data_IF_745131881339
#
_entry.id   IF_745131881339
#
_cell.length_a   1.000
_cell.length_b   1.000
_cell.length_c   1.000
_cell.angle_alpha   90.00
_cell.angle_beta   90.00
_cell.angle_gamma   90.00
#
_symmetry.space_group_name_H-M   'P 1'
#
loop_
_entity.id
_entity.type
_entity.pdbx_description
1 polymer ?
#
# COMPACT_ATOMS: atom_id res chain seq x y z
N UNK A 1 -46.09 -70.98 -1.30
CA UNK A 1 -45.74 -70.25 -0.27
C UNK A 1 -44.37 -70.22 -0.48
N UNK A 2 -43.55 -70.39 -0.83
CA UNK A 2 -42.21 -70.23 -1.03
C UNK A 2 -41.65 -69.13 -2.45
N UNK A 3 -42.20 -68.89 -3.54
CA UNK A 3 -41.65 -68.30 -3.87
C UNK A 3 -42.36 -66.41 -3.91
N UNK A 4 -43.44 -66.58 -3.14
CA UNK A 4 -43.83 -65.00 -2.50
C UNK A 4 -43.07 -64.75 -1.77
N UNK A 5 -42.39 -65.51 -0.91
CA UNK A 5 -41.22 -64.91 0.27
C UNK A 5 -39.88 -64.25 -0.50
N UNK A 6 -39.45 -65.24 -1.46
CA UNK A 6 -38.52 -64.70 -2.63
C UNK A 6 -38.84 -63.41 -2.88
N UNK A 7 -39.62 -62.76 -3.47
CA UNK A 7 -40.38 -61.96 -3.97
C UNK A 7 -40.76 -60.67 -3.23
N UNK A 8 -40.72 -60.66 -2.08
CA UNK A 8 -40.77 -60.10 -0.88
C UNK A 8 -39.03 -59.39 -0.11
N UNK A 9 -38.96 -60.33 0.14
CA UNK A 9 -37.60 -59.99 0.54
C UNK A 9 -36.57 -59.15 -0.67
N UNK A 10 -36.65 -59.73 -2.06
CA UNK A 10 -35.74 -58.84 -3.46
C UNK A 10 -36.66 -57.34 -2.99
N UNK A 11 -38.12 -57.29 -3.09
CA UNK A 11 -38.58 -55.73 -2.76
C UNK A 11 -38.07 -54.99 -1.88
N UNK A 12 -37.88 -55.90 -0.58
CA UNK A 12 -37.34 -55.06 0.58
C UNK A 12 -35.57 -54.66 0.38
N UNK A 13 -34.75 -55.24 -0.26
CA UNK A 13 -33.41 -54.88 -0.56
C UNK A 13 -33.13 -53.82 -1.98
N UNK A 14 -34.30 -54.12 -2.80
CA UNK A 14 -34.15 -53.02 -3.66
C UNK A 14 -34.78 -51.29 -2.97
N UNK A 15 -35.92 -51.57 -2.09
CA UNK A 15 -35.94 -50.33 -1.02
C UNK A 15 -34.91 -50.01 -0.75
N UNK A 16 -33.94 -50.93 0.09
CA UNK A 16 -33.10 -50.54 0.78
C UNK A 16 -31.68 -49.81 0.47
N UNK A 17 -31.48 -50.83 -0.97
CA UNK A 17 -30.71 -49.67 -1.72
C UNK A 17 -30.81 -48.39 -2.44
N UNK A 18 -32.43 -48.18 -2.99
CA UNK A 18 -32.65 -46.98 -2.89
C UNK A 18 -32.79 -45.76 -2.24
N UNK A 19 -32.93 -46.33 -0.95
CA UNK A 19 -33.36 -45.46 0.07
C UNK A 19 -31.60 -44.66 0.87
N UNK A 20 -30.50 -45.81 0.85
CA UNK A 20 -29.03 -45.36 0.83
C UNK A 20 -28.36 -44.25 -0.40
N UNK A 21 -29.53 -44.66 -1.86
CA UNK A 21 -28.69 -43.42 -2.38
C UNK A 21 -29.16 -42.35 -2.67
N UNK A 22 -29.91 -42.30 -1.71
CA UNK A 22 -30.49 -40.98 -1.68
C UNK A 22 -30.57 -40.28 -0.42
N UNK A 23 -28.95 -40.64 0.18
CA UNK A 23 -28.84 -39.81 1.37
C UNK A 23 -26.69 -39.71 1.11
N UNK A 24 -26.46 -39.58 -0.05
CA UNK A 24 -25.30 -39.58 -0.50
C UNK A 24 -25.41 -38.19 -1.57
N UNK A 25 -26.10 -37.16 -1.35
CA UNK A 25 -26.20 -36.40 -2.21
C UNK A 25 -25.75 -35.22 -1.24
N UNK A 26 -24.71 -34.87 -1.06
CA UNK A 26 -23.95 -33.70 -0.34
C UNK A 26 -24.38 -33.08 0.71
N UNK A 27 -23.96 -33.61 1.89
CA UNK A 27 -23.74 -33.18 2.90
C UNK A 27 -22.47 -32.45 3.21
N UNK A 28 -22.21 -31.24 2.08
CA UNK A 28 -21.25 -30.42 2.43
C UNK A 28 -22.12 -28.65 1.98
N UNK A 29 -22.88 -29.06 2.81
CA UNK A 29 -23.82 -27.50 2.70
C UNK A 29 -23.01 -26.32 3.56
N UNK A 30 -22.01 -26.21 2.70
CA UNK A 30 -21.37 -24.13 3.24
C UNK A 30 -22.33 -23.58 2.83
N UNK A 31 -23.05 -22.58 3.38
CA UNK A 31 -23.68 -21.40 3.00
C UNK A 31 -22.69 -20.57 1.12
N UNK A 32 -23.61 -20.53 0.42
CA UNK A 32 -22.56 -19.55 -0.36
C UNK A 32 -22.00 -18.08 0.34
N UNK A 33 -21.08 -18.41 0.06
CA UNK A 33 -19.89 -16.97 0.20
C UNK A 33 -20.44 -15.42 -0.26
N UNK A 34 -20.75 -14.48 1.01
CA UNK A 34 -21.48 -13.31 0.35
C UNK A 34 -20.85 -11.98 0.55
N UNK A 35 -21.32 -10.91 -0.39
CA UNK A 35 -20.91 -10.11 -0.49
C UNK A 35 -20.11 -9.18 1.04
N UNK A 36 -21.34 -9.90 2.13
CA UNK A 36 -20.80 -9.63 3.41
C UNK A 36 -19.95 -10.39 4.15
N UNK A 37 -19.82 -11.14 3.76
CA UNK A 37 -18.64 -12.17 4.29
C UNK A 37 -17.39 -11.74 3.46
N UNK A 38 -17.37 -11.69 2.43
CA UNK A 38 -16.18 -10.93 1.86
C UNK A 38 -15.75 -9.21 2.66
N UNK A 39 -16.84 -8.24 2.99
CA UNK A 39 -16.27 -6.72 3.87
C UNK A 39 -16.43 -7.00 4.82
N UNK A 40 -16.81 -7.94 5.58
CA UNK A 40 -16.53 -8.69 7.08
C UNK A 40 -14.95 -9.11 7.59
N UNK A 41 -14.28 -9.63 6.16
CA UNK A 41 -13.10 -10.46 6.33
C UNK A 41 -12.04 -9.24 6.60
N UNK A 42 -11.57 -9.48 8.23
CA UNK A 42 -10.41 -9.06 8.89
C UNK A 42 -9.31 -9.85 8.04
N UNK A 43 -8.44 -8.86 7.90
CA UNK A 43 -7.03 -9.35 7.14
C UNK A 43 -5.71 -8.96 8.24
N UNK A 44 -4.50 -9.25 7.91
CA UNK A 44 -2.84 -9.05 8.25
C UNK A 44 -2.44 -7.66 7.50
N UNK A 45 -1.83 -6.85 7.97
CA UNK A 45 -0.80 -5.76 7.20
C UNK A 45 0.29 -6.44 7.42
N UNK A 46 1.78 -5.23 7.28
CA UNK A 46 2.66 -5.30 7.52
C UNK A 46 2.69 -6.11 9.40
N UNK A 47 4.28 -6.76 9.27
CA UNK A 47 4.42 -7.68 10.35
C UNK A 47 5.95 -7.36 10.42
N UNK A 48 5.93 -7.43 11.52
CA UNK A 48 7.89 -6.98 11.98
C UNK A 48 8.33 -7.70 13.17
N UNK A 49 9.60 -7.80 13.43
CA UNK A 49 10.72 -8.28 14.24
C UNK A 49 11.17 -7.21 14.74
N UNK A 50 11.32 -7.43 16.48
CA UNK A 50 12.14 -6.38 17.07
C UNK A 50 13.70 -7.41 16.79
N UNK A 51 14.76 -6.16 16.75
CA UNK A 51 16.31 -6.55 16.45
C UNK A 51 16.85 -7.84 17.72
N UNK A 52 16.19 -7.69 18.63
CA UNK A 52 16.36 -8.74 19.24
C UNK A 52 16.13 -10.29 19.48
N UNK A 53 14.96 -10.07 18.35
CA UNK A 53 14.23 -11.27 18.04
C UNK A 53 13.18 -11.22 19.55
N UNK A 54 12.79 -10.85 20.34
CA UNK A 54 12.04 -10.77 21.52
C UNK A 54 10.25 -10.58 21.77
N UNK A 55 10.11 -9.75 20.21
CA UNK A 55 8.69 -8.75 20.06
C UNK A 55 8.61 -9.24 18.50
N UNK A 56 7.45 -9.41 18.54
CA UNK A 56 7.11 -9.22 17.06
C UNK A 56 5.36 -8.15 17.32
N UNK A 57 5.44 -7.26 16.25
CA UNK A 57 4.45 -6.33 16.37
C UNK A 57 3.59 -6.52 15.09
N UNK A 58 2.34 -6.66 14.75
CA UNK A 58 1.66 -6.93 13.34
C UNK A 58 0.26 -6.37 13.27
N UNK A 59 0.30 -5.71 12.36
CA UNK A 59 -0.70 -4.63 11.97
C UNK A 59 -1.85 -5.43 11.67
N UNK A 60 -3.35 -5.41 12.15
CA UNK A 60 -4.39 -6.04 11.98
C UNK A 60 -5.77 -5.37 11.45
N UNK A 61 -6.47 -5.79 10.43
CA UNK A 61 -7.34 -4.60 10.08
C UNK A 61 -8.37 -5.12 10.32
N UNK A 62 -9.19 -4.76 10.90
CA UNK A 62 -10.96 -4.53 11.32
C UNK A 62 -11.49 -4.88 9.67
N UNK A 63 -12.87 -5.31 9.82
CA UNK A 63 -13.62 -5.57 9.10
C UNK A 63 -14.01 -4.38 8.00
N UNK A 64 -13.82 -4.61 6.25
CA UNK A 64 -13.86 -3.41 5.76
C UNK A 64 -14.97 -2.23 5.61
N UNK A 65 -16.44 -2.85 6.30
CA UNK A 65 -17.65 -2.71 6.39
C UNK A 65 -17.79 -1.13 7.11
N UNK A 66 -16.46 -1.57 8.32
CA UNK A 66 -16.35 -0.94 9.53
C UNK A 66 -15.62 0.21 9.38
N UNK A 67 -14.89 0.56 8.11
CA UNK A 67 -14.39 1.62 7.66
C UNK A 67 -15.22 3.20 7.73
N UNK A 68 -14.77 4.46 8.98
CA UNK A 68 -15.24 5.51 8.59
C UNK A 68 -15.26 6.41 7.69
N UNK A 69 -14.31 5.88 6.82
CA UNK A 69 -14.62 6.96 5.34
C UNK A 69 -13.71 5.95 4.37
N UNK A 70 -14.53 6.11 2.84
CA UNK A 70 -14.13 5.38 1.92
C UNK A 70 -13.65 6.35 0.69
N UNK A 71 -13.44 8.07 0.70
CA UNK A 71 -13.02 8.23 0.10
C UNK A 71 -11.23 8.45 0.08
N UNK A 72 -10.83 7.91 1.10
CA UNK A 72 -9.44 7.12 0.35
C UNK A 72 -8.97 6.69 -0.11
N UNK A 73 -10.39 5.98 -0.57
CA UNK A 73 -9.50 4.51 -2.12
C UNK A 73 -9.04 3.98 -1.34
N UNK A 74 -7.82 2.96 -1.96
CA UNK A 74 -6.71 2.32 -1.40
C UNK A 74 -6.61 2.34 -0.12
N UNK A 75 -6.81 3.41 0.35
CA UNK A 75 -6.10 3.78 2.09
C UNK A 75 -7.30 3.74 3.00
N UNK A 76 -8.37 3.68 2.48
CA UNK A 76 -9.48 3.45 3.31
C UNK A 76 -9.14 2.66 4.52
N UNK A 77 -8.78 1.45 4.44
CA UNK A 77 -7.78 0.17 4.81
C UNK A 77 -7.30 0.87 6.45
N UNK A 78 -6.61 1.47 5.85
CA UNK A 78 -5.54 2.37 6.98
C UNK A 78 -6.34 3.16 8.61
N UNK A 79 -7.58 3.31 7.98
CA UNK A 79 -8.75 3.77 9.02
C UNK A 79 -8.56 3.08 10.02
N UNK A 80 -9.08 1.81 9.93
CA UNK A 80 -9.23 0.66 10.71
C UNK A 80 -8.22 -0.50 11.04
N UNK A 81 -6.96 -0.19 10.79
CA UNK A 81 -5.84 -1.13 11.44
C UNK A 81 -5.41 -0.59 12.93
N UNK A 82 -5.22 -1.64 13.41
CA UNK A 82 -4.53 -1.65 14.66
C UNK A 82 -3.62 -2.28 14.95
N UNK A 83 -2.58 -2.01 15.95
CA UNK A 83 -1.31 -2.65 16.46
C UNK A 83 -1.48 -3.90 17.60
N UNK A 84 -0.61 -5.32 16.82
CA UNK A 84 -0.71 -6.22 17.94
C UNK A 84 0.52 -6.30 18.09
N UNK A 85 0.71 -6.98 19.57
CA UNK A 85 2.26 -7.28 19.97
C UNK A 85 2.04 -8.80 20.76
N UNK A 86 3.57 -9.17 20.31
CA UNK A 86 3.36 -10.78 20.65
C UNK A 86 5.17 -11.08 21.09
N UNK A 87 4.94 -11.58 22.38
CA UNK A 87 6.24 -12.10 22.74
C UNK A 87 6.88 -13.14 22.34
N UNK A 88 7.53 -13.13 21.42
CA UNK A 88 8.31 -14.95 21.09
C UNK A 88 9.24 -15.41 21.89
N UNK A 89 9.58 -15.05 23.02
CA UNK A 89 10.26 -15.35 23.87
C UNK A 89 9.15 -16.74 25.33
N UNK A 90 7.44 -16.40 24.73
CA UNK A 90 6.30 -16.68 25.02
C UNK A 90 5.50 -17.72 24.39
N UNK A 91 5.48 -18.18 23.39
CA UNK A 91 4.74 -18.58 22.37
C UNK A 91 3.28 -18.72 23.14
N UNK A 92 2.75 -19.23 23.82
CA UNK A 92 1.97 -19.71 24.36
C UNK A 92 0.44 -18.52 25.38
N UNK A 93 1.45 -17.14 24.74
CA UNK A 93 1.47 -15.75 25.31
C UNK A 93 0.38 -15.82 23.96
N UNK A 94 -1.04 -15.09 24.80
CA UNK A 94 -1.93 -14.54 23.21
C UNK A 94 -1.47 -13.70 23.00
N UNK A 95 -1.02 -12.80 21.37
CA UNK A 95 -1.14 -11.96 21.13
C UNK A 95 -1.68 -10.61 21.67
N UNK A 96 -1.56 -9.20 22.18
CA UNK A 96 -2.28 -8.50 22.91
C UNK A 96 -2.23 -7.08 21.75
N UNK A 97 -3.12 -6.65 21.79
CA UNK A 97 -3.72 -4.81 21.27
C UNK A 97 -2.34 -4.22 22.24
N UNK A 98 -1.45 -3.71 21.36
CA UNK A 98 -0.19 -2.87 21.63
C UNK A 98 -0.44 -1.69 22.25
N UNK A 99 -1.73 -1.05 21.45
CA UNK A 99 -1.80 0.28 22.29
C UNK A 99 -3.73 0.72 22.40
N UNK A 100 -4.00 -0.36 22.98
CA UNK A 100 -5.64 -0.93 23.34
C UNK A 100 -6.25 0.68 23.69
N UNK A 101 -5.77 1.68 24.13
CA UNK A 101 -6.16 3.26 24.36
C UNK A 101 -6.10 3.94 23.73
N UNK A 102 -5.29 4.02 22.13
CA UNK A 102 -5.26 4.76 21.31
C UNK A 102 -6.10 4.47 20.12
N UNK A 103 -6.95 3.48 20.15
CA UNK A 103 -8.12 3.36 18.92
C UNK A 103 -7.48 3.08 17.99
N UNK A 104 -7.88 2.62 16.66
CA UNK A 104 -7.79 2.11 15.13
C UNK A 104 -7.02 3.63 14.57
N UNK A 105 -6.30 2.83 13.50
CA UNK A 105 -5.90 3.91 12.17
C UNK A 105 -4.35 3.88 12.52
N UNK A 106 -3.42 2.66 13.05
CA UNK A 106 -2.32 2.71 13.76
C UNK A 106 -1.31 1.32 12.48
N UNK A 107 0.15 2.31 12.20
CA UNK A 107 0.66 1.43 11.15
C UNK A 107 2.31 1.63 11.68
N UNK A 108 2.60 0.24 11.31
CA UNK A 108 4.00 -0.07 11.66
C UNK A 108 4.73 1.15 10.91
N UNK A 109 6.05 1.73 11.30
CA UNK A 109 6.85 2.32 10.68
C UNK A 109 8.28 1.63 10.47
N UNK A 110 9.04 1.60 11.70
CA UNK A 110 10.19 1.13 11.76
C UNK A 110 10.41 0.84 13.70
N UNK A 111 11.52 -0.25 13.75
CA UNK A 111 11.76 -1.01 15.01
C UNK A 111 13.47 -0.25 15.21
N UNK A 112 13.52 0.28 16.38
CA UNK A 112 15.31 1.31 17.23
C UNK A 112 15.57 -0.14 16.98
N UNK A 113 16.65 0.64 16.59
CA UNK A 113 17.97 -0.45 16.39
C UNK A 113 18.44 -1.58 17.89
N UNK A 114 18.22 -1.52 19.22
CA UNK A 114 18.01 -1.57 20.53
C UNK A 114 16.75 -2.83 20.48
N UNK A 115 15.40 -2.57 19.31
CA UNK A 115 13.95 -3.08 20.18
C UNK A 115 13.37 -2.34 21.36
N UNK A 116 13.89 -1.84 21.99
CA UNK A 116 13.34 -0.58 22.63
C UNK A 116 12.42 0.14 22.70
N UNK A 117 11.85 0.62 21.53
CA UNK A 117 10.96 1.63 20.69
C UNK A 117 10.85 1.32 19.10
N UNK A 118 9.38 1.48 18.76
CA UNK A 118 8.79 1.66 17.64
C UNK A 118 8.09 2.94 17.19
N UNK A 119 8.99 3.23 15.89
CA UNK A 119 7.89 4.37 15.36
C UNK A 119 7.14 4.22 14.87
N UNK A 120 5.59 4.37 14.84
CA UNK A 120 4.43 3.87 14.08
C UNK A 120 3.93 4.98 13.61
N UNK A 121 2.86 4.98 12.44
CA UNK A 121 2.36 5.95 12.20
C UNK A 121 0.83 5.93 12.85
N UNK A 122 0.06 6.93 12.51
CA UNK A 122 -1.72 7.05 13.01
C UNK A 122 -2.62 8.16 11.96
N UNK A 123 -3.27 7.17 11.20
CA UNK A 123 -4.07 8.21 10.50
C UNK A 123 -5.73 8.15 10.89
N UNK A 124 -6.30 9.14 10.67
CA UNK A 124 -7.73 9.51 11.80
C UNK A 124 -8.16 10.71 10.86
N UNK A 125 -9.10 10.53 10.04
CA UNK A 125 -10.21 11.75 9.80
C UNK A 125 -8.81 12.23 8.62
N UNK A 126 -8.73 13.57 8.32
CA UNK A 126 -7.50 13.80 7.73
C UNK A 126 -6.31 14.33 8.57
N UNK A 127 -6.22 13.75 9.56
CA UNK A 127 -4.32 14.01 10.72
C UNK A 127 -4.12 12.39 10.38
N UNK A 128 -2.52 12.99 9.73
CA UNK A 128 -1.70 11.39 9.69
C UNK A 128 -0.35 12.00 10.46
N UNK A 129 0.20 11.41 11.65
CA UNK A 129 1.10 11.75 12.34
C UNK A 129 1.87 10.63 12.95
N UNK A 130 3.02 11.02 13.25
CA UNK A 130 4.10 9.87 13.48
C UNK A 130 3.81 9.52 15.12
N UNK A 131 4.24 8.51 15.74
CA UNK A 131 4.26 8.14 17.31
C UNK A 131 5.18 7.22 17.44
N UNK A 132 5.85 7.28 18.52
CA UNK A 132 7.00 6.81 19.21
C UNK A 132 6.43 6.18 20.16
N UNK A 133 6.75 4.25 20.46
CA UNK A 133 6.11 3.37 21.08
C UNK A 133 7.67 3.46 22.33
N UNK A 134 7.19 3.11 23.32
CA UNK A 134 8.45 2.39 24.49
C UNK A 134 7.82 1.01 24.67
N UNK A 135 8.08 0.03 24.25
CA UNK A 135 7.78 -1.23 24.33
C UNK A 135 7.49 -1.75 25.81
N UNK A 136 8.34 -1.22 26.73
CA UNK A 136 8.61 -1.73 27.91
C UNK A 136 7.40 -1.43 28.58
N UNK A 137 6.80 -0.17 28.04
CA UNK A 137 4.99 -0.03 29.35
C UNK A 137 4.35 0.28 28.43
N UNK A 138 4.54 0.22 27.06
CA UNK A 138 3.51 0.62 26.07
C UNK A 138 2.89 1.60 25.94
N UNK A 139 3.57 2.66 26.31
CA UNK A 139 3.61 4.24 25.90
C UNK A 139 3.93 4.70 24.66
N UNK A 140 2.80 5.73 24.50
CA UNK A 140 3.45 6.48 23.17
C UNK A 140 3.47 8.13 23.00
N UNK A 141 4.40 8.99 22.45
CA UNK A 141 4.37 9.90 22.41
C UNK A 141 4.62 10.14 20.93
N UNK A 142 3.32 11.12 20.54
CA UNK A 142 2.57 12.12 19.43
C UNK A 142 3.82 12.93 19.23
N UNK A 143 4.47 12.72 18.16
CA UNK A 143 5.11 14.32 17.78
C UNK A 143 4.81 15.04 17.16
N UNK A 144 3.32 15.25 16.68
CA UNK A 144 3.01 16.35 15.95
C UNK A 144 3.63 16.43 13.98
N UNK A 145 4.16 15.46 14.34
CA UNK A 145 4.85 15.53 12.91
C UNK A 145 4.42 14.77 11.95
N UNK A 146 4.17 15.39 10.45
CA UNK A 146 3.15 14.79 8.92
C UNK A 146 3.81 13.45 8.57
N UNK A 147 3.71 12.55 8.47
CA UNK A 147 4.40 11.39 7.74
C UNK A 147 4.27 12.02 6.06
N UNK A 148 5.42 11.73 5.43
CA UNK A 148 5.82 11.90 3.85
C UNK A 148 5.97 10.19 3.52
N UNK A 149 4.65 9.78 2.61
CA UNK A 149 5.17 8.11 2.28
C UNK A 149 5.14 8.19 0.55
N UNK A 150 6.88 8.40 0.85
CA UNK A 150 7.36 8.37 -0.84
C UNK A 150 7.50 6.54 -1.16
N UNK A 151 6.28 6.22 -2.94
CA UNK A 151 6.20 4.97 -2.73
C UNK A 151 7.87 4.17 -3.28
N UNK A 152 8.75 4.79 -3.27
CA UNK A 152 9.97 4.29 -3.37
C UNK A 152 11.14 4.65 -2.34
N UNK A 153 10.73 5.72 -1.51
CA UNK A 153 12.05 5.83 -0.96
C UNK A 153 11.49 5.70 0.80
N UNK A 154 12.87 5.78 1.16
CA UNK A 154 12.73 6.22 2.83
C UNK A 154 11.48 6.95 3.34
N UNK A 155 10.69 6.32 4.60
CA UNK A 155 9.57 7.59 5.48
C UNK A 155 10.72 8.21 7.03
N UNK A 156 11.21 7.23 7.01
CA UNK A 156 12.16 6.99 8.42
C UNK A 156 13.45 6.16 8.55
N UNK A 157 14.45 6.54 8.77
CA UNK A 157 15.59 5.72 9.39
C UNK A 157 16.11 6.33 10.70
N UNK A 158 16.58 5.11 11.72
CA UNK A 158 16.98 5.71 12.58
C UNK A 158 18.31 5.47 13.23
N UNK A 159 18.78 6.79 13.28
CA UNK A 159 20.59 6.80 13.94
C UNK A 159 20.82 6.03 14.21
N UNK A 160 20.48 5.97 16.06
CA UNK A 160 20.68 5.44 17.39
C UNK A 160 19.40 4.97 17.65
N UNK A 161 19.32 4.17 18.74
CA UNK A 161 18.42 4.08 19.95
C UNK A 161 17.17 4.99 20.33
N UNK A 162 17.88 5.75 20.27
CA UNK A 162 17.21 7.19 20.70
C UNK A 162 16.87 8.66 19.37
N UNK A 163 17.76 8.24 18.31
CA UNK A 163 17.51 9.28 17.17
C UNK A 163 17.16 8.85 15.93
N UNK A 164 16.35 9.47 15.46
CA UNK A 164 15.70 9.23 14.33
C UNK A 164 15.70 10.19 13.41
N UNK A 165 15.74 9.95 11.89
CA UNK A 165 15.58 11.12 10.75
C UNK A 165 13.99 10.42 10.15
N UNK A 166 13.18 11.30 9.95
CA UNK A 166 11.83 11.13 9.14
C UNK A 166 12.04 11.91 8.19
N UNK A 167 10.96 11.74 7.17
CA UNK A 167 10.86 12.84 6.10
C UNK A 167 8.76 12.73 6.57
N UNK A 168 9.04 14.13 6.51
CA UNK A 168 7.24 14.72 6.59
C UNK A 168 6.78 16.07 5.85
N UNK A 169 5.83 16.00 5.87
CA UNK A 169 5.00 16.92 5.43
C UNK A 169 5.14 18.42 6.41
N UNK A 170 5.75 19.88 5.83
CA UNK A 170 5.33 21.01 6.52
C UNK A 170 4.31 21.81 6.81
N UNK A 171 3.10 20.98 5.80
CA UNK A 171 2.05 21.79 5.77
C UNK A 171 0.88 20.90 6.32
N UNK A 172 1.30 19.79 7.10
CA UNK A 172 0.45 19.15 7.66
C UNK A 172 -0.78 18.37 6.75
N UNK A 173 -0.36 18.47 5.41
CA UNK A 173 -1.67 17.97 4.62
C UNK A 173 -1.11 16.26 4.68
N UNK A 174 -2.25 15.50 4.19
CA UNK A 174 -1.92 14.22 3.97
C UNK A 174 -0.95 14.19 2.82
N UNK A 175 -0.24 13.29 2.70
CA UNK A 175 0.54 13.02 1.60
C UNK A 175 -0.14 12.23 0.33
N UNK A 176 0.91 12.70 -1.07
CA UNK A 176 -0.39 12.60 -1.72
C UNK A 176 -0.60 10.95 -2.55
N UNK A 177 -0.15 10.04 -1.54
CA UNK A 177 -0.40 8.91 -1.35
C UNK A 177 -2.14 8.16 -0.91
N UNK A 178 -2.32 9.03 0.01
CA UNK A 178 -3.42 9.14 0.65
C UNK A 178 -4.42 10.37 0.39
N UNK A 179 -4.30 11.78 -0.06
CA UNK A 179 -5.11 13.04 -0.39
C UNK A 179 -5.67 12.70 -2.35
N UNK A 180 -5.05 11.83 -2.80
CA UNK A 180 -4.86 11.93 -4.53
C UNK A 180 -6.30 11.55 -4.67
N UNK A 181 -6.95 10.77 -4.33
CA UNK A 181 -8.45 10.12 -4.29
C UNK A 181 -9.51 11.11 -3.25
N UNK A 182 -9.07 11.10 -1.84
CA UNK A 182 -10.17 11.72 -1.42
C UNK A 182 -9.99 13.53 -1.36
N UNK A 183 -10.78 14.38 -0.88
CA UNK A 183 -10.84 15.78 -0.87
C UNK A 183 -11.59 16.26 -2.31
N UNK A 184 -10.67 15.60 -3.64
CA UNK A 184 -10.49 16.13 -4.60
C UNK A 184 -12.68 16.29 -5.11
N UNK A 185 -13.51 16.11 -4.70
CA UNK A 185 -14.94 16.18 -4.86
C UNK A 185 -15.15 17.88 -3.60
N UNK A 186 -14.58 17.80 -3.04
CA UNK A 186 -14.93 19.28 -1.56
C UNK A 186 -13.80 20.34 -2.40
N UNK A 187 -13.02 19.99 -2.64
CA UNK A 187 -11.96 21.06 -3.74
C UNK A 187 -12.43 21.32 -4.72
N UNK A 188 -13.19 20.37 -5.41
CA UNK A 188 -14.08 21.01 -6.91
C UNK A 188 -15.34 21.64 -6.48
N UNK A 189 -16.21 21.44 -5.72
CA UNK A 189 -17.37 21.96 -4.93
C UNK A 189 -17.29 23.44 -4.52
N UNK A 190 -16.01 23.17 -3.75
CA UNK A 190 -15.62 24.98 -3.51
C UNK A 190 -15.20 26.04 -4.73
N UNK A 191 -14.68 25.09 -5.63
CA UNK A 191 -13.68 26.41 -6.56
C UNK A 191 -14.75 26.22 -7.12
N UNK A 192 -16.06 25.69 -7.59
CA UNK A 192 -17.02 25.38 -8.59
C UNK A 192 -18.20 26.76 -7.72
N UNK A 193 -18.29 26.85 -6.38
CA UNK A 193 -18.92 27.91 -5.44
C UNK A 193 -18.28 29.06 -5.36
N UNK A 194 -16.93 29.34 -5.60
CA UNK A 194 -16.04 30.68 -5.43
C UNK A 194 -16.33 31.31 -6.83
N UNK A 195 -16.33 30.33 -8.09
CA UNK A 195 -16.48 30.66 -9.30
C UNK A 195 -17.49 31.25 -9.57
N UNK A 196 -18.93 30.69 -9.03
CA UNK A 196 -20.36 30.91 -9.23
C UNK A 196 -20.89 32.03 -8.68
N UNK A 197 -20.19 32.47 -7.79
CA UNK A 197 -19.89 34.03 -7.05
C UNK A 197 -18.87 35.23 -7.65
N UNK A 198 -18.47 34.73 -8.60
CA UNK A 198 -17.27 35.85 -9.54
C UNK A 198 -16.24 35.82 -8.13
N UNK A 199 -16.13 35.07 -7.69
CA UNK A 199 -14.92 35.54 -6.77
C UNK A 199 -13.48 35.20 -7.11
N UNK A 200 -13.24 33.99 -7.87
CA UNK A 200 -12.19 33.87 -8.63
C UNK A 200 -12.58 32.65 -9.59
N UNK A 201 -12.12 32.52 -10.73
CA UNK A 201 -12.19 32.09 -11.98
C UNK A 201 -11.79 30.40 -11.68
N UNK A 202 -12.37 29.10 -11.95
CA UNK A 202 -12.33 27.58 -12.22
C UNK A 202 -11.55 27.12 -13.24
N UNK A 203 -9.96 27.86 -12.83
CA UNK A 203 -8.70 27.33 -13.86
C UNK A 203 -7.68 26.60 -12.85
N UNK A 204 -6.50 26.17 -13.29
CA UNK A 204 -5.40 25.90 -12.87
C UNK A 204 -4.11 26.01 -13.66
N UNK A 205 -3.20 26.87 -12.84
CA UNK A 205 -2.23 27.66 -14.20
C UNK A 205 -1.32 26.84 -13.73
N UNK A 206 -1.01 25.94 -14.82
CA UNK A 206 0.05 25.50 -14.52
C UNK A 206 1.36 25.99 -15.27
N UNK A 207 2.67 27.12 -14.63
CA UNK A 207 3.73 27.44 -15.27
C UNK A 207 4.89 26.37 -15.60
N UNK A 208 5.38 26.30 -17.47
CA UNK A 208 6.54 25.42 -17.41
C UNK A 208 7.38 26.31 -18.33
N UNK A 209 8.23 26.81 -17.10
CA UNK A 209 9.71 27.60 -18.04
C UNK A 209 10.86 26.79 -17.51
N UNK A 210 11.71 26.77 -18.68
CA UNK A 210 13.01 25.83 -18.20
C UNK A 210 13.14 24.70 -17.90
N UNK A 211 11.97 23.86 -17.97
CA UNK A 211 11.30 22.49 -17.92
C UNK A 211 11.23 22.39 -16.35
N UNK A 212 10.89 23.65 -15.49
CA UNK A 212 10.45 23.70 -14.06
C UNK A 212 9.23 23.86 -14.48
N UNK A 213 7.96 23.03 -13.33
CA UNK A 213 6.79 23.16 -12.88
C UNK A 213 6.03 23.82 -12.15
N UNK A 214 5.63 24.59 -12.08
CA UNK A 214 4.94 25.47 -11.20
C UNK A 214 3.52 25.57 -11.18
N UNK A 215 3.01 24.75 -10.36
CA UNK A 215 1.26 25.17 -9.98
C UNK A 215 1.23 26.15 -9.31
N UNK A 216 -0.21 27.14 -9.75
CA UNK A 216 -0.66 28.41 -9.23
C UNK A 216 -0.28 28.52 -7.50
N UNK A 217 -0.78 26.99 -7.08
CA UNK A 217 -0.60 26.66 -5.44
C UNK A 217 0.89 25.77 -5.24
N UNK A 218 1.78 26.55 -4.68
CA UNK A 218 2.84 25.91 -4.39
C UNK A 218 2.68 24.72 -3.85
N UNK A 219 3.17 23.66 -3.67
CA UNK A 219 3.81 22.93 -2.30
C UNK A 219 4.38 22.98 -1.80
N UNK A 220 4.59 23.05 -0.37
CA UNK A 220 5.48 22.92 0.48
C UNK A 220 6.68 22.07 0.63
N UNK A 221 6.21 20.99 -0.43
CA UNK A 221 7.08 19.70 -0.41
C UNK A 221 7.41 18.92 0.85
N UNK A 222 8.57 18.72 0.70
CA UNK A 222 9.12 17.45 2.28
C UNK A 222 9.68 18.43 3.01
N UNK A 223 9.84 17.82 4.65
CA UNK A 223 11.46 18.12 5.45
C UNK A 223 11.80 16.99 5.82
N UNK A 224 13.03 17.11 5.98
CA UNK A 224 13.58 15.91 6.65
C UNK A 224 14.15 16.09 7.95
N UNK A 225 13.65 15.50 9.10
CA UNK A 225 13.91 15.72 10.15
C UNK A 225 14.36 15.11 11.32
N UNK A 226 15.18 15.35 11.70
CA UNK A 226 16.40 14.59 12.97
C UNK A 226 15.15 14.67 14.38
N UNK A 227 14.80 13.65 15.01
CA UNK A 227 14.64 13.77 16.74
C UNK A 227 14.90 13.38 17.30
N UNK A 228 15.26 13.91 18.27
CA UNK A 228 16.01 12.97 19.56
C UNK A 228 15.13 13.01 20.64
N UNK A 229 15.16 11.13 21.06
CA UNK A 229 13.77 10.97 21.93
C UNK A 229 14.24 11.35 23.26
N UNK A 230 15.82 11.34 23.86
CA UNK A 230 15.43 11.55 24.61
C UNK A 230 15.64 13.19 25.35
N UNK A 231 16.05 14.09 24.59
CA UNK A 231 15.99 15.17 24.89
C UNK A 231 14.68 16.03 23.74
N UNK A 232 13.87 15.39 23.52
CA UNK A 232 12.83 15.75 22.60
C UNK A 232 13.18 16.92 21.57
N UNK A 233 14.47 17.21 21.33
CA UNK A 233 15.12 18.03 20.45
C UNK A 233 14.56 17.49 18.60
N UNK A 234 14.64 18.75 18.53
CA UNK A 234 14.05 18.28 16.72
C UNK A 234 15.01 19.32 16.02
N UNK A 235 15.57 18.79 15.08
CA UNK A 235 16.13 19.61 13.68
C UNK A 235 15.80 19.41 12.53
N UNK A 236 15.65 20.45 11.66
CA UNK A 236 15.32 19.86 10.25
C UNK A 236 16.68 20.15 9.58
N UNK A 237 17.40 19.31 9.02
CA UNK A 237 18.14 18.90 8.16
C UNK A 237 18.46 19.39 6.51
N UNK A 238 17.04 19.18 5.96
CA UNK A 238 16.89 19.46 4.92
C UNK A 238 15.43 20.10 4.54
N UNK A 239 14.91 20.63 3.11
CA UNK A 239 13.55 20.97 2.95
C UNK A 239 13.41 20.74 1.21
N UNK A 240 12.46 20.76 0.63
CA UNK A 240 12.43 20.89 -0.79
C UNK A 240 11.68 19.31 -1.34
N UNK A 241 11.84 19.33 -2.75
CA UNK A 241 11.35 17.81 -2.78
C UNK A 241 12.38 16.93 -2.72
N UNK A 242 11.91 16.03 -1.40
CA UNK A 242 12.45 14.80 -1.02
C UNK A 242 11.66 13.45 -1.97
N UNK A 243 12.61 12.84 -2.78
CA UNK A 243 12.08 11.30 -3.13
C UNK A 243 12.79 10.37 -2.26
N UNK A 244 13.46 10.61 -1.56
CA UNK A 244 14.63 9.58 -0.64
C UNK A 244 15.28 10.08 0.11
N UNK A 245 15.75 9.64 1.05
CA UNK A 245 17.03 9.36 2.30
C UNK A 245 17.68 7.82 2.62
N UNK A 246 19.06 8.12 3.05
CA UNK A 246 19.56 7.28 4.01
C UNK A 246 20.51 8.03 4.55
N UNK A 247 20.35 7.11 5.95
CA UNK A 247 21.13 7.68 7.03
C UNK A 247 22.93 6.70 7.14
N UNK A 248 23.95 7.34 7.25
CA UNK A 248 24.91 6.66 7.04
C UNK A 248 24.99 5.35 8.36
N UNK A 249 25.88 4.34 8.39
CA UNK A 249 26.06 3.30 9.19
C UNK A 249 26.38 3.77 10.24
N UNK A 250 27.28 4.90 10.33
CA UNK A 250 28.32 5.41 11.46
C UNK A 250 27.08 7.00 12.01
N UNK A 251 25.87 7.10 11.68
CA UNK A 251 25.22 7.88 12.19
C UNK A 251 25.79 9.75 11.41
N UNK A 252 26.83 9.44 10.90
CA UNK A 252 27.12 10.76 11.08
C UNK A 252 26.99 12.17 9.85
N UNK A 253 26.12 10.97 8.78
CA UNK A 253 25.72 11.98 7.80
C UNK A 253 24.74 11.14 6.75
N UNK A 254 24.22 12.34 6.67
CA UNK A 254 22.47 11.85 5.57
C UNK A 254 22.24 12.08 3.75
N UNK A 255 22.37 11.05 3.08
CA UNK A 255 22.00 10.98 1.88
C UNK A 255 20.49 11.80 1.44
N UNK A 256 20.31 12.58 0.36
CA UNK A 256 19.41 12.71 0.27
C UNK A 256 19.36 13.23 -1.48
N UNK A 257 18.03 12.30 -1.56
CA UNK A 257 17.82 12.49 -3.55
C UNK A 257 16.41 13.35 -3.89
N UNK A 258 16.68 14.58 -3.81
CA UNK A 258 16.16 15.61 -4.12
C UNK A 258 15.53 15.37 -5.79
N UNK A 259 14.09 15.05 -5.90
CA UNK A 259 13.35 14.78 -6.73
C UNK A 259 13.10 16.85 -8.17
N UNK A 260 13.95 16.65 -8.93
CA UNK A 260 13.54 17.82 -10.31
C UNK A 260 12.36 17.74 -10.70
N UNK A 261 11.77 18.73 -10.62
CA UNK A 261 9.96 18.92 -11.02
C UNK A 261 9.86 17.78 -12.38
N UNK A 262 9.56 16.17 -11.65
CA UNK A 262 8.29 15.70 -12.27
C UNK A 262 7.05 16.15 -11.89
N UNK A 263 6.02 16.75 -13.19
CA UNK A 263 4.69 16.76 -12.87
C UNK A 263 3.82 15.31 -12.40
N UNK A 264 3.33 15.32 -11.47
CA UNK A 264 2.19 14.37 -11.14
C UNK A 264 1.24 15.43 -11.88
N UNK A 265 1.38 14.80 -13.81
CA UNK A 265 0.11 15.95 -14.47
C UNK A 265 -1.12 14.65 -13.42
N UNK A 266 -2.37 15.30 -13.70
CA UNK A 266 -3.25 14.78 -13.76
C UNK A 266 -3.06 14.06 -15.02
N UNK A 267 -2.82 13.22 -15.25
CA UNK A 267 -2.91 12.55 -16.45
C UNK A 267 -4.27 11.95 -16.22
N UNK A 268 -5.11 12.88 -17.40
CA UNK A 268 -6.44 12.29 -17.76
C UNK A 268 -6.07 10.93 -18.13
N UNK A 269 -7.26 9.75 -17.80
CA UNK A 269 -7.10 8.51 -18.57
C UNK A 269 -6.77 8.42 -19.94
N UNK A 270 -6.75 9.80 -20.79
CA UNK A 270 -6.80 10.09 -22.30
C UNK A 270 -5.41 9.70 -22.41
N UNK A 271 -4.93 10.50 -21.40
CA UNK A 271 -3.27 10.48 -22.21
C UNK A 271 -2.35 9.64 -21.31
N UNK A 272 -2.66 8.97 -20.50
CA UNK A 272 -2.32 7.44 -19.83
C UNK A 272 -2.39 6.87 -21.16
N UNK A 273 -3.59 6.69 -21.74
CA UNK A 273 -4.03 5.93 -22.64
C UNK A 273 -3.13 5.91 -23.69
N UNK A 274 -2.82 7.05 -24.43
CA UNK A 274 -2.23 7.26 -25.47
C UNK A 274 -0.84 7.30 -25.20
N UNK A 275 -0.10 7.11 -23.62
CA UNK A 275 0.96 6.82 -24.05
C UNK A 275 0.94 5.68 -23.57
N UNK A 276 0.47 4.70 -23.40
CA UNK A 276 0.56 3.41 -23.32
C UNK A 276 0.28 2.77 -24.70
N UNK A 277 -0.44 3.48 -25.84
CA UNK A 277 -0.69 3.17 -26.74
C UNK A 277 0.46 3.52 -27.53
N UNK A 278 1.22 4.76 -27.54
CA UNK A 278 2.65 4.75 -27.98
C UNK A 278 3.44 3.64 -27.40
N UNK A 279 4.02 3.34 -26.49
CA UNK A 279 4.62 2.69 -26.13
C UNK A 279 3.91 1.02 -25.85
N UNK A 280 3.29 0.39 -26.50
CA UNK A 280 2.93 -0.55 -27.11
C UNK A 280 2.77 -0.78 -28.78
N UNK A 281 3.35 0.33 -29.43
CA UNK A 281 3.14 0.75 -30.58
C UNK A 281 4.81 0.86 -30.88
N UNK A 282 5.83 1.67 -29.78
CA UNK A 282 7.12 0.78 -30.20
C UNK A 282 7.44 -0.35 -30.25
N UNK A 283 6.96 -1.12 -28.44
CA UNK A 283 7.43 -1.98 -28.69
C UNK A 283 6.71 -3.40 -29.76
N UNK A 284 5.30 -3.06 -30.74
CA UNK A 284 5.14 -3.39 -31.57
C UNK A 284 5.76 -4.01 -32.87
N UNK A 285 6.59 -2.34 -33.00
CA UNK A 285 7.47 -1.82 -34.17
C UNK A 285 8.83 -2.62 -33.78
N UNK A 286 9.11 -2.51 -32.46
CA UNK A 286 10.58 -3.33 -32.07
C UNK A 286 10.18 -5.14 -32.58
N UNK A 287 9.59 -5.82 -31.94
CA UNK A 287 8.68 -6.92 -32.62
C UNK A 287 8.73 -7.36 -33.85
N UNK A 288 8.55 -6.25 -34.86
CA UNK A 288 8.55 -6.54 -36.30
C UNK A 288 9.55 -6.42 -37.23
N UNK A 289 10.47 -5.27 -36.78
CA UNK A 289 11.78 -5.11 -36.91
C UNK A 289 12.61 -6.58 -36.73
N UNK A 290 12.67 -7.32 -35.36
CA UNK A 290 13.05 -8.18 -35.45
C UNK A 290 12.43 -9.60 -35.89
N UNK A 291 11.66 -9.85 -36.18
CA UNK A 291 11.29 -10.45 -37.25
C UNK A 291 11.36 -10.63 -38.63
N UNK A 292 11.22 -9.27 -39.11
CA UNK A 292 11.55 -8.97 -40.01
C UNK A 292 13.11 -9.35 -40.60
N UNK A 293 14.47 -8.88 -39.83
CA UNK A 293 15.69 -9.49 -39.60
C UNK A 293 15.73 -10.77 -39.68
N UNK A 294 14.88 -12.07 -39.07
CA UNK A 294 15.22 -13.25 -38.49
C UNK A 294 14.69 -13.66 -39.83
N UNK A 295 13.69 -13.30 -41.03
CA UNK A 295 13.14 -13.75 -42.10
C UNK A 295 14.07 -13.58 -43.12
N UNK A 296 15.14 -12.08 -43.06
CA UNK A 296 15.93 -11.93 -44.27
C UNK A 296 17.05 -12.97 -43.84
N UNK A 297 17.47 -13.23 -43.09
CA UNK A 297 18.63 -14.40 -42.64
C UNK A 297 18.05 -15.45 -43.22
N UNK A 298 16.56 -15.75 -42.73
CA UNK A 298 16.14 -17.18 -43.15
C UNK A 298 16.51 -17.33 -44.75
N UNK A 299 16.06 -16.05 -45.62
CA UNK A 299 16.37 -16.12 -46.90
C UNK A 299 17.43 -16.58 -47.17
N UNK A 300 18.17 -15.49 -46.72
CA UNK A 300 19.87 -15.25 -47.05
C UNK A 300 20.46 -16.70 -46.98
N UNK A 301 20.12 -18.06 -45.92
CA UNK A 301 20.04 -19.00 -45.55
C UNK A 301 19.92 -20.00 -47.01
N UNK A 302 18.64 -19.72 -47.22
CA UNK A 302 17.91 -20.47 -48.21
C UNK A 302 18.57 -20.57 -49.35
N UNK A 303 19.19 -18.63 -49.88
CA UNK A 303 19.91 -18.76 -50.90
C UNK A 303 21.08 -19.03 -51.09
N UNK A 304 21.52 -19.30 -50.09
CA UNK A 304 23.18 -20.08 -50.11
C UNK A 304 22.79 -21.96 -50.35
N UNK A 305 21.61 -22.31 -49.43
CA UNK A 305 21.68 -23.33 -49.74
C UNK A 305 21.59 -23.95 -51.28
N UNK A 306 20.76 -23.00 -51.83
CA UNK A 306 19.92 -23.38 -53.30
C UNK A 306 21.47 -22.80 -53.93
N UNK A 307 22.46 -22.45 -53.87
CA UNK A 307 23.68 -21.59 -54.56
C UNK A 307 24.63 -22.83 -54.72
N UNK A 308 24.38 -23.88 -53.78
CA UNK A 308 25.25 -24.91 -53.28
C UNK A 308 24.97 -26.48 -54.00
N UNK A 309 23.17 -26.11 -54.67
CA UNK A 309 23.04 -27.93 -55.88
C UNK A 309 23.13 -26.79 -57.64
N UNK A 310 23.98 -26.36 -57.49
CA UNK A 310 24.25 -26.01 -59.26
C UNK A 310 25.43 -25.69 -59.28
N UNK A 311 26.10 -26.60 -58.56
CA UNK A 311 27.90 -26.65 -58.46
C UNK A 311 28.13 -28.03 -58.93
#
# INVERSE_FOLDING_TARGET
MRGTIRALVGALMALACLASAAQAEDAVSGRPVTIDDIVELEAFGRAAISPDGRWAVYEKRGAYDTATRFDLAARAPWTIMDLWLVDLSAPDQEPQRLLPEEGLGLQVVAWSPDGGRLLISRLRGDEYEFGVVTIADRSVIWTGLTPETPPEGASAEWVSAHEVVVLTRPDRSLPVLIRRFSGAQARMTEAWRRSALGREPSRTLIDARDGVVRPETPDEGQALVELDLETGRRRRLAEGRISDFAVAPDGSAVAVVQATDRPTLPLFKEIVAAMDDKKVAARAADIYGRVAQEMAAQDAALDHLKGQADG
#
